data_IF_790125489871
#
_entry.id   IF_790125489871
#
_cell.length_a   1.000
_cell.length_b   1.000
_cell.length_c   1.000
_cell.angle_alpha   90.00
_cell.angle_beta   90.00
_cell.angle_gamma   90.00
#
_symmetry.space_group_name_H-M   'P 1'
#
loop_
_entity.id
_entity.type
_entity.pdbx_description
1 polymer ?
#
# COMPACT_ATOMS: atom_id res chain seq x y z
N UNK A 1 -7.10 1.14 -10.41
CA UNK A 1 -7.55 1.82 -9.23
C UNK A 1 -6.09 1.84 -8.23
N UNK A 2 -6.14 2.67 -7.18
CA UNK A 2 -5.12 3.40 -6.71
C UNK A 2 -5.95 3.82 -4.90
N UNK A 3 -5.32 3.20 -3.92
CA UNK A 3 -5.78 3.51 -3.03
C UNK A 3 -4.60 3.75 -1.68
N UNK A 4 -4.51 4.97 -1.42
CA UNK A 4 -2.99 5.24 -0.31
C UNK A 4 -3.36 5.60 0.78
N UNK A 5 -3.03 5.32 2.05
CA UNK A 5 -3.09 4.95 3.40
C UNK A 5 -1.55 5.66 3.75
N UNK A 6 -1.82 6.25 5.43
CA UNK A 6 -1.28 6.85 6.25
C UNK A 6 -1.35 6.50 7.65
N UNK A 7 -0.13 6.30 8.01
CA UNK A 7 -0.08 5.98 9.43
C UNK A 7 0.92 6.85 10.45
N UNK A 8 0.47 7.42 11.46
CA UNK A 8 1.87 7.78 12.15
C UNK A 8 2.52 6.94 13.01
N UNK A 9 3.29 7.13 12.76
CA UNK A 9 4.89 6.35 13.64
C UNK A 9 5.44 6.98 14.62
N UNK A 10 6.64 6.19 15.45
CA UNK A 10 7.19 6.72 15.87
C UNK A 10 8.25 8.24 15.39
N UNK A 11 7.80 9.27 15.29
CA UNK A 11 8.58 10.26 14.91
C UNK A 11 8.44 10.41 13.31
N UNK A 12 8.12 9.52 12.63
CA UNK A 12 7.47 9.76 11.29
C UNK A 12 6.42 8.75 10.48
N UNK A 13 6.40 9.10 9.68
CA UNK A 13 4.91 9.27 8.44
C UNK A 13 4.76 7.89 7.92
N UNK A 14 4.13 7.09 8.13
CA UNK A 14 4.03 5.62 7.36
C UNK A 14 2.70 5.77 6.04
N UNK A 15 3.75 5.97 5.24
CA UNK A 15 2.38 5.67 3.86
C UNK A 15 2.41 4.15 3.33
N UNK A 16 1.38 3.86 2.55
CA UNK A 16 1.18 3.29 1.67
C UNK A 16 0.04 2.93 0.89
N UNK A 17 0.86 3.04 -0.19
CA UNK A 17 -0.26 3.33 -2.02
C UNK A 17 0.13 1.74 -2.21
N UNK A 18 -1.31 1.46 -2.84
CA UNK A 18 -1.62 0.39 -3.50
C UNK A 18 -1.88 0.55 -4.39
N UNK A 19 -1.68 -0.32 -5.71
CA UNK A 19 -2.11 0.14 -7.34
C UNK A 19 -2.81 -1.24 -7.84
N UNK A 20 -3.97 -1.17 -8.43
CA UNK A 20 -3.93 -2.67 -9.25
C UNK A 20 -3.98 -1.78 -10.51
N UNK A 21 -3.56 -2.99 -11.00
CA UNK A 21 -3.40 -2.24 -12.64
C UNK A 21 -3.58 -4.05 -13.62
N UNK A 22 -4.74 -4.36 -14.08
CA UNK A 22 -5.11 -5.57 -14.50
C UNK A 22 -4.94 -6.77 -13.75
N UNK A 23 -4.04 -7.75 -13.40
CA UNK A 23 -3.82 -8.78 -13.06
C UNK A 23 -2.51 -8.45 -11.73
N UNK A 24 -2.13 -7.29 -11.76
CA UNK A 24 -1.16 -6.73 -11.50
C UNK A 24 -1.38 -6.01 -10.13
N UNK A 25 -0.72 -6.04 -8.73
CA UNK A 25 -0.79 -5.30 -7.84
C UNK A 25 0.40 -4.91 -7.49
N UNK A 26 0.67 -3.42 -7.05
CA UNK A 26 2.24 -3.32 -7.04
C UNK A 26 1.68 -2.39 -5.55
N UNK A 27 2.84 -2.53 -4.57
CA UNK A 27 2.60 -1.93 -3.07
C UNK A 27 4.05 -1.38 -2.76
N UNK A 28 3.28 -0.04 -2.48
CA UNK A 28 4.49 1.03 -2.71
C UNK A 28 4.45 1.81 -0.89
N UNK A 29 5.78 1.20 0.05
CA UNK A 29 5.89 1.54 1.15
C UNK A 29 6.98 2.70 1.15
N UNK A 30 6.03 3.59 1.84
CA UNK A 30 7.40 4.86 2.16
C UNK A 30 7.29 5.60 3.44
N UNK A 31 9.00 5.58 4.31
CA UNK A 31 8.02 6.19 5.44
C UNK A 31 9.28 7.53 5.40
N UNK A 32 8.51 8.97 6.06
CA UNK A 32 9.04 9.71 5.69
C UNK A 32 8.94 10.68 7.12
N UNK A 33 10.47 11.39 7.28
CA UNK A 33 10.30 12.36 8.88
C UNK A 33 11.15 11.77 9.66
N UNK A 34 11.77 12.78 10.09
CA UNK A 34 12.79 12.50 11.51
C UNK A 34 14.12 11.61 10.68
N UNK A 35 14.39 10.86 11.88
CA UNK A 35 15.17 9.69 11.06
C UNK A 35 14.81 8.65 9.91
N UNK A 36 13.62 8.51 9.87
CA UNK A 36 12.62 7.63 9.13
C UNK A 36 12.77 8.11 7.67
N UNK A 37 14.08 8.14 7.36
CA UNK A 37 14.14 9.14 5.60
C UNK A 37 14.72 7.54 4.50
N UNK A 38 13.90 6.93 4.51
CA UNK A 38 14.28 5.65 3.47
C UNK A 38 14.22 5.79 2.23
N UNK A 39 14.88 5.04 1.57
CA UNK A 39 14.09 4.99 0.17
C UNK A 39 12.72 4.08 -0.08
N UNK A 40 11.83 4.34 -0.67
CA UNK A 40 10.42 3.75 -0.70
C UNK A 40 10.95 2.06 -1.06
N UNK A 41 10.02 1.50 -0.69
CA UNK A 41 10.00 0.27 -1.35
C UNK A 41 9.03 -0.25 -1.98
N UNK A 42 9.56 -0.91 -3.26
CA UNK A 42 8.68 -1.59 -4.43
C UNK A 42 8.26 -3.02 -4.07
N UNK A 43 7.06 -3.55 -4.35
CA UNK A 43 6.94 -4.94 -4.08
C UNK A 43 5.68 -5.41 -5.06
N UNK A 44 5.86 -6.05 -5.94
CA UNK A 44 5.00 -6.35 -6.81
C UNK A 44 4.58 -7.83 -6.67
N UNK A 45 2.98 -8.16 -7.26
CA UNK A 45 2.45 -9.92 -7.22
C UNK A 45 1.53 -9.25 -8.25
N UNK A 46 1.76 -11.17 -8.92
CA UNK A 46 1.09 -10.80 -10.10
C UNK A 46 0.22 -12.14 -9.76
N UNK A 47 -1.01 -11.88 -10.55
CA UNK A 47 -2.43 -12.84 -10.32
C UNK A 47 -2.80 -13.76 -11.39
N UNK A 48 -3.43 -14.85 -11.55
CA UNK A 48 -3.66 -15.25 -12.58
C UNK A 48 -4.83 -15.03 -13.87
N UNK A 49 -5.46 -14.03 -12.89
CA UNK A 49 -7.12 -13.35 -13.09
C UNK A 49 -7.11 -11.58 -12.57
N UNK A 50 -7.71 -10.84 -13.49
CA UNK A 50 -8.03 -9.62 -13.03
C UNK A 50 -8.78 -9.65 -11.30
N UNK A 51 -9.62 -10.87 -11.42
CA UNK A 51 -10.80 -11.00 -10.56
C UNK A 51 -9.77 -11.70 -9.51
N UNK A 52 -8.93 -12.69 -9.01
CA UNK A 52 -8.36 -12.42 -8.23
C UNK A 52 -6.87 -11.83 -7.60
N UNK A 53 -7.16 -10.92 -8.61
CA UNK A 53 -5.84 -9.56 -8.19
C UNK A 53 -7.11 -8.12 -7.51
N UNK A 54 -7.99 -8.33 -8.27
CA UNK A 54 -9.40 -6.99 -7.55
C UNK A 54 -9.78 -7.45 -5.89
N UNK A 55 -9.89 -9.02 -6.04
CA UNK A 55 -10.33 -9.37 -4.40
C UNK A 55 -8.99 -9.51 -3.76
N UNK A 56 -7.57 -9.78 -4.21
CA UNK A 56 -6.78 -9.07 -3.23
C UNK A 56 -6.29 -7.64 -3.41
N UNK A 57 -6.79 -7.30 -3.86
CA UNK A 57 -6.83 -5.36 -4.20
C UNK A 57 -7.89 -5.22 -2.65
N UNK A 58 -9.02 -5.50 -2.83
CA UNK A 58 -9.79 -4.92 -1.37
C UNK A 58 -9.49 -6.06 -0.33
N UNK A 59 -9.27 -7.21 -0.21
CA UNK A 59 -8.77 -7.54 1.21
C UNK A 59 -7.16 -6.46 1.64
N UNK A 60 -6.86 -6.55 0.91
CA UNK A 60 -5.06 -5.22 1.47
C UNK A 60 -5.60 -3.89 1.70
N UNK A 61 -6.93 -3.13 1.09
CA UNK A 61 -7.28 -2.34 1.77
C UNK A 61 -7.90 -2.30 3.01
N UNK A 62 -9.24 -3.20 2.86
CA UNK A 62 -9.75 -3.45 4.30
C UNK A 62 -8.41 -3.78 5.84
N UNK A 63 -7.74 -4.34 5.19
CA UNK A 63 -6.62 -4.56 6.21
C UNK A 63 -5.81 -3.52 6.71
N UNK A 64 -5.51 -2.65 5.44
CA UNK A 64 -4.52 -1.55 5.84
C UNK A 64 -5.49 -0.62 6.74
N UNK A 65 -6.96 -0.68 6.26
CA UNK A 65 -7.98 0.41 6.77
C UNK A 65 -7.69 -0.12 8.34
N UNK A 66 -7.43 -0.79 8.69
CA UNK A 66 -7.71 -1.40 10.26
C UNK A 66 -6.77 -0.28 10.89
N UNK A 67 -5.66 -0.16 10.44
CA UNK A 67 -4.24 0.32 11.35
C UNK A 67 -3.81 1.91 10.94
N UNK A 68 -4.44 1.86 9.60
CA UNK A 68 -4.27 3.51 8.47
C UNK A 68 -5.11 4.23 8.31
N UNK A 69 -4.81 5.60 8.34
CA UNK A 69 -6.22 6.18 7.76
C UNK A 69 -6.02 6.36 6.35
N UNK A 70 -6.94 6.17 5.62
CA UNK A 70 -7.04 6.74 4.14
C UNK A 70 -7.43 7.52 3.37
N UNK A 71 -6.52 8.19 3.09
CA UNK A 71 -6.09 9.87 2.40
C UNK A 71 -6.55 9.74 0.52
#
# INVERSE_FOLDING_TARGET
MIARYLKYGNDCLLYQTIILEDNLIIIINREKGGWCDKAPRVSTKVYDTRLEAKTAFKQLCNELAQEYTKI
#
